data_IF_275824905059
#
_entry.id   IF_275824905059
#
_cell.length_a   1.000
_cell.length_b   1.000
_cell.length_c   1.000
_cell.angle_alpha   90.00
_cell.angle_beta   90.00
_cell.angle_gamma   90.00
#
_symmetry.space_group_name_H-M   'P 1'
#
loop_
_entity.id
_entity.type
_entity.pdbx_description
1 polymer ?
#
# COMPACT_ATOMS: atom_id res chain seq x y z
N UNK A 1 7.10 -1.54 7.39
CA UNK A 1 5.72 -0.99 7.23
C UNK A 1 4.57 -2.15 7.02
N UNK A 2 3.76 -2.31 7.36
CA UNK A 2 2.72 -2.85 6.84
C UNK A 2 1.32 -2.83 5.87
N UNK A 3 1.16 -3.17 5.15
CA UNK A 3 0.57 -2.72 4.21
C UNK A 3 -0.93 -3.50 4.35
N UNK A 4 -2.46 -3.31 3.98
CA UNK A 4 -3.66 -3.62 3.61
C UNK A 4 -4.74 -3.52 2.66
N UNK A 5 -5.04 -4.35 2.10
CA UNK A 5 -5.54 -4.01 0.64
C UNK A 5 -6.43 -2.58 0.32
N UNK A 6 -7.06 -2.50 1.44
CA UNK A 6 -7.65 -0.83 1.33
C UNK A 6 -7.30 0.13 1.28
N UNK A 7 -5.59 0.25 1.64
CA UNK A 7 -4.38 1.26 1.38
C UNK A 7 -4.69 1.79 -0.11
N UNK A 8 -4.31 0.26 -0.85
CA UNK A 8 -4.30 0.12 -2.31
C UNK A 8 -5.10 0.84 -3.28
N UNK A 9 -4.34 2.05 -3.85
CA UNK A 9 -4.95 2.92 -4.87
C UNK A 9 -5.17 2.68 -6.35
N UNK A 10 -6.34 2.64 -6.81
CA UNK A 10 -6.03 2.03 -8.19
C UNK A 10 -7.66 1.96 -8.45
N UNK A 11 -7.77 1.14 -9.47
CA UNK A 11 -9.48 0.73 -10.24
C UNK A 11 -9.27 -0.26 -10.35
N UNK A 12 -10.47 -1.53 -10.19
CA UNK A 12 -10.83 -2.90 -10.15
C UNK A 12 -9.82 -3.57 -8.79
N UNK A 13 -9.83 -4.55 -9.08
CA UNK A 13 -9.39 -5.50 -8.40
C UNK A 13 -7.86 -5.05 -7.39
N UNK A 14 -7.41 -4.98 -6.20
CA UNK A 14 -6.54 -4.06 -5.20
C UNK A 14 -5.52 -4.88 -4.81
N UNK A 15 -4.53 -5.33 -5.70
CA UNK A 15 -3.55 -6.36 -5.16
C UNK A 15 -2.02 -5.75 -5.66
N UNK A 16 -1.31 -6.17 -5.20
CA UNK A 16 0.28 -5.63 -5.53
C UNK A 16 0.93 -7.57 -5.34
N UNK A 17 1.72 -7.37 -6.73
CA UNK A 17 2.37 -8.82 -6.76
C UNK A 17 3.90 -8.47 -6.37
N UNK A 18 4.60 -9.91 -5.95
CA UNK A 18 6.10 -9.38 -5.92
C UNK A 18 6.53 -8.81 -6.50
N UNK A 19 7.67 -8.07 -6.72
CA UNK A 19 8.50 -6.80 -7.23
C UNK A 19 8.22 -5.77 -7.56
N UNK A 20 6.84 -5.62 -7.22
CA UNK A 20 6.14 -4.02 -7.75
C UNK A 20 6.91 -3.07 -6.73
N UNK A 21 7.12 -2.13 -7.55
CA UNK A 21 7.48 -1.02 -6.96
C UNK A 21 6.73 -0.30 -6.82
N UNK A 22 6.19 0.33 -5.03
CA UNK A 22 5.31 1.12 -4.71
C UNK A 22 5.56 2.35 -4.07
N UNK A 23 4.78 3.30 -4.17
CA UNK A 23 4.73 4.87 -4.08
C UNK A 23 3.56 4.85 -2.83
N UNK A 24 4.03 4.79 -1.72
CA UNK A 24 3.14 5.33 -0.42
C UNK A 24 3.60 6.46 0.66
N UNK A 25 2.90 6.69 1.16
CA UNK A 25 2.67 7.50 2.81
C UNK A 25 2.90 6.48 4.12
N UNK A 26 3.50 6.51 4.88
CA UNK A 26 3.63 6.47 6.13
C UNK A 26 2.84 6.76 7.72
N UNK A 27 2.03 6.10 7.94
CA UNK A 27 1.28 6.60 9.30
C UNK A 27 1.39 5.24 10.59
N UNK A 28 1.39 5.89 11.32
CA UNK A 28 1.38 5.21 12.44
C UNK A 28 -0.60 4.42 13.00
N UNK A 29 0.05 2.92 13.26
CA UNK A 29 -1.30 2.18 13.10
C UNK A 29 -1.60 1.56 14.62
N UNK A 30 -2.73 0.88 14.89
CA UNK A 30 -2.12 0.44 15.87
C UNK A 30 -1.49 -1.14 16.10
N UNK A 31 -1.21 -1.40 14.87
CA UNK A 31 -0.31 -2.76 14.50
C UNK A 31 1.22 -1.79 14.19
N UNK A 32 1.93 -1.01 14.23
CA UNK A 32 3.00 -0.02 14.36
C UNK A 32 2.52 0.59 13.16
N UNK A 33 3.60 0.96 12.11
CA UNK A 33 4.02 1.70 11.15
C UNK A 33 3.32 1.25 9.94
N UNK A 34 1.84 1.81 9.24
CA UNK A 34 1.38 1.00 8.30
C UNK A 34 1.45 2.33 7.18
N UNK A 35 1.40 1.41 5.59
CA UNK A 35 1.14 2.44 4.74
C UNK A 35 -0.17 2.64 4.05
N UNK A 36 -0.88 3.96 3.85
CA UNK A 36 -1.58 4.56 3.29
C UNK A 36 -1.56 5.15 1.82
N UNK A 37 -2.30 5.25 1.00
CA UNK A 37 -2.30 5.45 -0.35
C UNK A 37 -1.21 5.10 -1.13
N UNK A 38 -0.79 3.36 -1.04
CA UNK A 38 -0.04 2.66 -1.94
C UNK A 38 -0.94 2.98 -3.58
N UNK A 39 0.47 3.24 -3.78
CA UNK A 39 0.00 2.94 -5.48
C UNK A 39 1.36 2.53 -6.34
N UNK A 40 1.14 1.62 -7.28
CA UNK A 40 1.91 0.94 -8.11
C UNK A 40 2.41 1.88 -9.01
N UNK A 41 4.06 1.89 -8.80
CA UNK A 41 4.95 2.90 -9.77
C UNK A 41 5.28 1.61 -11.31
N UNK A 42 4.59 2.62 -12.52
CA UNK A 42 5.10 1.69 -13.43
C UNK A 42 6.61 1.86 -14.00
#
# INVERSE_FOLDING_TARGET
>A
VFVHFQSIVGDGYKSLEENDKVEFSETQGPKGLQASEVKVMR
#
